data_IF_323694203800
#
_entry.id   IF_323694203800
#
_cell.length_a   1.000
_cell.length_b   1.000
_cell.length_c   1.000
_cell.angle_alpha   90.00
_cell.angle_beta   90.00
_cell.angle_gamma   90.00
#
_symmetry.space_group_name_H-M   'P 1'
#
loop_
_entity.id
_entity.type
_entity.pdbx_description
1 polymer ?
#
# COMPACT_ATOMS: atom_id res chain seq x y z
N UNK A 1 -10.22 1.44 4.00
CA UNK A 1 -10.51 0.61 5.54
C UNK A 1 -10.13 -1.02 4.95
N UNK A 2 -10.81 -1.76 4.29
CA UNK A 2 -9.97 -3.19 4.25
C UNK A 2 -8.51 -3.47 3.73
N UNK A 3 -8.17 -3.00 3.05
CA UNK A 3 -6.44 -3.09 2.56
C UNK A 3 -5.71 -2.15 3.94
N UNK A 4 -5.80 -1.88 5.09
CA UNK A 4 -5.34 -1.70 6.23
C UNK A 4 -5.62 -2.38 6.79
N UNK A 5 -6.90 -3.17 7.18
CA UNK A 5 -7.10 -4.22 8.15
C UNK A 5 -6.53 -5.39 7.70
N UNK A 6 -5.96 -5.87 6.44
CA UNK A 6 -5.29 -6.69 5.76
C UNK A 6 -4.15 -6.93 5.80
N UNK A 7 -3.22 -5.77 6.44
CA UNK A 7 -1.90 -5.79 6.87
C UNK A 7 -1.73 -5.42 8.17
N UNK A 8 -2.55 -5.55 9.01
CA UNK A 8 -2.50 -5.33 9.96
C UNK A 8 -2.93 -4.38 11.25
N UNK A 9 -3.10 -3.26 10.49
CA UNK A 9 -3.66 -1.96 11.23
C UNK A 9 -5.12 -2.24 12.10
N UNK A 10 -5.37 -1.36 12.92
CA UNK A 10 -6.63 -1.28 13.69
C UNK A 10 -7.38 -0.57 12.77
N UNK A 11 -8.29 -0.74 11.92
CA UNK A 11 -9.47 0.28 10.81
C UNK A 11 -10.66 0.21 11.64
N UNK A 12 -11.63 1.31 11.94
CA UNK A 12 -12.65 1.63 12.35
C UNK A 12 -13.40 2.51 11.20
N UNK A 13 -14.45 2.15 10.79
CA UNK A 13 -15.00 3.13 9.80
C UNK A 13 -16.29 3.64 9.82
N UNK A 14 -16.54 4.53 9.97
CA UNK A 14 -17.93 5.50 10.06
C UNK A 14 -18.86 5.78 8.48
N UNK A 15 -20.21 6.31 8.38
CA UNK A 15 -20.36 7.16 7.30
C UNK A 15 -19.41 8.02 6.52
N UNK A 16 -18.76 8.99 7.51
CA UNK A 16 -17.96 9.95 7.27
C UNK A 16 -16.77 9.78 7.31
N UNK A 17 -16.48 9.03 8.33
CA UNK A 17 -14.48 8.73 8.53
C UNK A 17 -14.12 7.61 8.48
N UNK A 18 -12.55 7.67 8.56
CA UNK A 18 -11.99 6.43 8.83
C UNK A 18 -10.93 6.71 9.74
N UNK A 19 -10.89 6.04 10.70
CA UNK A 19 -9.90 5.91 12.21
C UNK A 19 -9.39 4.78 12.18
N UNK A 20 -7.43 5.10 11.43
CA UNK A 20 -6.47 4.44 11.86
C UNK A 20 -5.68 4.38 12.97
N UNK A 21 -5.20 2.86 13.62
CA UNK A 21 -4.51 3.00 14.53
C UNK A 21 -3.42 2.10 14.35
N UNK A 22 -2.18 2.39 14.61
CA UNK A 22 -0.87 1.51 14.22
C UNK A 22 -1.25 0.17 14.01
N UNK A 23 -0.20 -0.89 13.03
CA UNK A 23 -0.18 -2.35 13.17
C UNK A 23 0.45 -2.94 14.35
N UNK A 24 -0.74 -3.63 14.91
CA UNK A 24 -0.91 -4.35 16.46
C UNK A 24 -0.06 -6.01 15.96
N UNK A 25 0.22 -5.68 14.95
CA UNK A 25 0.58 -7.06 14.71
C UNK A 25 1.10 -6.94 13.01
N UNK A 26 2.06 -8.19 12.39
CA UNK A 26 2.76 -8.23 11.35
C UNK A 26 1.84 -9.65 10.74
N UNK A 27 1.42 -9.61 10.28
CA UNK A 27 0.57 -11.09 9.85
C UNK A 27 1.43 -11.44 9.01
N UNK A 28 2.99 -11.53 8.48
CA UNK A 28 3.10 -12.08 7.27
C UNK A 28 3.14 -11.33 6.19
N UNK A 29 3.98 -12.21 4.91
CA UNK A 29 3.31 -11.50 3.25
C UNK A 29 1.78 -11.73 3.47
N UNK A 30 1.73 -10.39 2.87
CA UNK A 30 0.11 -10.09 2.53
C UNK A 30 -0.10 -9.23 0.88
N UNK A 31 -1.02 -9.97 -0.69
CA UNK A 31 -1.07 -9.67 -1.26
C UNK A 31 -2.59 -8.75 -0.63
N UNK A 32 -2.39 -7.55 -1.36
CA UNK A 32 -3.63 -6.14 -1.77
C UNK A 32 -4.16 -6.32 -3.03
N UNK A 33 -5.34 -6.51 -2.98
CA UNK A 33 -6.13 -6.45 -4.16
C UNK A 33 -6.62 -4.99 -4.14
N UNK A 34 -6.50 -3.75 -5.04
CA UNK A 34 -6.56 -2.59 -5.29
C UNK A 34 -8.46 -2.57 -5.68
N UNK A 35 -8.92 -3.10 -6.20
CA UNK A 35 -10.37 -3.71 -6.83
C UNK A 35 -9.98 -2.69 -7.72
N UNK A 36 -9.13 -2.37 -8.63
CA UNK A 36 -8.69 -1.42 -10.00
C UNK A 36 -8.81 -0.14 -9.09
N UNK A 37 -8.85 0.18 -8.19
CA UNK A 37 -8.58 1.67 -7.95
C UNK A 37 -6.76 1.93 -7.57
N UNK A 38 -6.56 2.49 -8.62
CA UNK A 38 -4.83 3.05 -8.90
C UNK A 38 -4.32 3.66 -7.21
N UNK A 39 -5.57 4.49 -7.36
CA UNK A 39 -5.03 5.11 -5.64
C UNK A 39 -4.91 3.89 -4.42
N UNK A 40 -5.59 3.24 -4.28
CA UNK A 40 -5.38 2.15 -3.49
C UNK A 40 -4.08 1.46 -3.82
N UNK A 41 -4.16 1.09 -4.71
CA UNK A 41 -2.51 0.05 -5.40
C UNK A 41 -1.24 1.47 -4.95
N UNK A 42 -1.26 2.41 -5.44
CA UNK A 42 -0.31 3.56 -5.08
C UNK A 42 -0.16 4.11 -3.09
N UNK A 43 -1.05 3.90 -2.67
CA UNK A 43 -1.16 4.00 -1.51
C UNK A 43 -0.75 2.66 -0.48
N UNK A 44 -1.24 1.80 -1.22
CA UNK A 44 -0.39 0.24 -0.72
C UNK A 44 1.35 0.08 -0.80
N UNK A 45 1.30 0.38 -2.59
CA UNK A 45 2.67 0.20 -2.75
C UNK A 45 3.86 1.52 -1.67
N UNK A 46 3.38 2.61 -1.35
CA UNK A 46 4.30 3.66 -0.36
C UNK A 46 4.27 2.79 0.61
N UNK A 47 3.02 1.94 1.49
CA UNK A 47 3.01 1.30 2.95
C UNK A 47 4.19 0.03 3.03
N UNK A 48 4.16 -0.50 1.80
CA UNK A 48 5.42 -1.60 1.36
C UNK A 48 6.66 -1.03 1.48
N UNK A 49 7.27 -0.23 1.32
CA UNK A 49 8.59 0.41 1.62
C UNK A 49 8.58 0.74 2.79
N UNK A 50 7.71 0.24 3.93
CA UNK A 50 7.91 0.33 5.11
C UNK A 50 7.40 -1.14 6.20
N UNK A 51 6.86 -1.97 5.65
CA UNK A 51 6.22 -3.40 5.58
C UNK A 51 6.47 -3.68 4.53
N UNK A 52 7.57 -4.54 5.06
CA UNK A 52 8.00 -5.86 4.06
C UNK A 52 6.89 -6.91 3.70
N UNK A 53 6.81 -7.59 2.84
CA UNK A 53 6.11 -8.30 2.21
C UNK A 53 5.16 -8.08 2.00
N UNK A 54 4.71 -6.78 1.49
CA UNK A 54 3.25 -6.40 0.80
C UNK A 54 3.66 -6.85 -0.48
N UNK A 55 2.51 -7.26 -1.57
CA UNK A 55 2.58 -6.67 -2.64
C UNK A 55 0.89 -6.99 -3.58
N UNK A 56 1.05 -6.46 -4.35
CA UNK A 56 -0.01 -5.92 -4.77
C UNK A 56 -1.04 -6.16 -6.44
N UNK A 57 -1.66 -6.88 -6.27
CA UNK A 57 -2.66 -7.34 -7.18
C UNK A 57 -2.73 -6.10 -8.16
N UNK A 58 -2.71 -6.68 -9.83
CA UNK A 58 -3.00 -5.80 -11.08
C UNK A 58 -2.32 -4.80 -10.88
N UNK A 59 -0.81 -4.61 -10.47
CA UNK A 59 -0.02 -3.69 -10.26
C UNK A 59 -0.05 -2.12 -11.71
N UNK A 60 0.03 -2.79 -12.59
CA UNK A 60 -0.85 -2.07 -13.97
C UNK A 60 -1.49 -0.96 -13.44
N UNK A 61 -2.69 -1.11 -12.93
CA UNK A 61 -4.18 -0.02 -12.44
C UNK A 61 -3.89 1.21 -12.14
N UNK A 62 -2.44 1.43 -11.79
CA UNK A 62 -1.95 2.99 -11.64
C UNK A 62 -1.52 3.32 -12.50
N UNK A 63 -1.37 3.06 -14.16
CA UNK A 63 -1.19 3.27 -15.55
C UNK A 63 -2.35 4.31 -15.72
N UNK A 64 -3.43 3.92 -15.43
CA UNK A 64 -5.02 5.09 -15.46
C UNK A 64 -4.32 6.65 -15.02
N UNK A 65 -3.54 6.77 -14.22
CA UNK A 65 -3.40 8.32 -13.33
C UNK A 65 -1.57 8.45 -13.26
N UNK A 66 -1.45 7.64 -13.10
CA UNK A 66 0.20 7.42 -13.49
C UNK A 66 0.83 6.38 -13.98
N UNK A 67 1.31 6.42 -15.07
CA UNK A 67 2.17 5.39 -16.03
C UNK A 67 3.42 5.17 -15.27
N UNK A 68 4.50 6.38 -14.92
CA UNK A 68 5.73 6.05 -14.64
C UNK A 68 5.64 6.17 -12.67
N UNK A 69 4.58 5.82 -12.05
CA UNK A 69 4.48 5.58 -10.56
C UNK A 69 5.93 4.63 -10.36
N UNK A 70 5.75 2.91 -10.65
CA UNK A 70 7.00 2.09 -10.38
C UNK A 70 8.12 2.51 -10.48
N UNK A 71 8.42 3.48 -11.75
CA UNK A 71 9.68 3.89 -11.71
C UNK A 71 10.49 4.86 -10.84
N UNK A 72 9.17 5.59 -10.42
CA UNK A 72 9.53 7.10 -9.92
C UNK A 72 9.45 6.74 -8.41
N UNK A 73 8.98 5.73 -7.87
CA UNK A 73 8.87 4.82 -6.64
C UNK A 73 9.64 4.49 -6.15
N UNK A 74 10.79 3.49 -7.20
CA UNK A 74 12.24 3.04 -7.29
C UNK A 74 13.06 3.46 -6.75
N UNK A 75 12.88 4.66 -7.82
CA UNK A 75 13.81 6.23 -8.05
C UNK A 75 14.24 6.66 -6.43
N UNK A 76 13.10 6.84 -5.76
CA UNK A 76 12.94 7.36 -4.26
C UNK A 76 13.75 6.40 -3.08
N UNK A 77 13.88 4.93 -3.39
CA UNK A 77 13.76 3.84 -2.49
C UNK A 77 15.18 3.17 -2.30
N UNK A 78 15.13 3.07 -3.81
CA UNK A 78 16.54 2.20 -4.20
C UNK A 78 17.90 3.58 -3.86
N UNK A 79 17.80 4.74 -3.84
CA UNK A 79 18.65 5.29 -3.07
C UNK A 79 19.21 5.76 -1.72
N UNK A 80 18.51 5.07 -1.01
CA UNK A 80 18.33 4.57 0.67
C UNK A 80 18.85 3.44 0.63
N UNK A 81 19.55 2.60 -0.03
CA UNK A 81 19.88 1.14 0.76
C UNK A 81 21.65 0.93 0.92
N UNK A 82 22.06 2.39 0.53
CA UNK A 82 23.64 2.81 0.55
C UNK A 82 24.29 3.54 1.85
N UNK A 83 23.24 3.46 2.82
CA UNK A 83 23.55 4.32 4.14
C UNK A 83 23.22 3.38 5.51
#
# INVERSE_FOLDING_TARGET
>A
ARSLAKVGCGVASSDTDIRISPMVSNNGPTAIDPIDDHRIAMAMAVLGTKRKGVSIVNPNCVTKSYPSFWTDLRKVFEGRDEA
#
